data_IF_661101827266
#
_entry.id   IF_661101827266
#
_cell.length_a   1.000
_cell.length_b   1.000
_cell.length_c   1.000
_cell.angle_alpha   90.00
_cell.angle_beta   90.00
_cell.angle_gamma   90.00
#
_symmetry.space_group_name_H-M   'P 1'
#
loop_
_entity.id
_entity.type
_entity.pdbx_description
1 polymer ?
#
# COMPACT_ATOMS: atom_id res chain seq x y z
N UNK A 1 0.89 9.70 -37.79
CA UNK A 1 1.73 9.60 -36.84
C UNK A 1 1.73 10.03 -35.80
N UNK A 2 0.75 9.35 -34.64
CA UNK A 2 0.53 9.90 -33.02
C UNK A 2 2.29 9.64 -32.86
N UNK A 3 3.32 10.91 -31.91
CA UNK A 3 3.78 10.83 -31.78
C UNK A 3 3.72 10.01 -30.06
N UNK A 4 4.25 8.76 -29.46
CA UNK A 4 4.08 8.45 -28.19
C UNK A 4 4.89 9.00 -27.47
N UNK A 5 4.72 9.93 -26.71
CA UNK A 5 4.72 10.61 -25.37
C UNK A 5 5.97 9.54 -25.04
N UNK A 6 7.01 10.29 -24.62
CA UNK A 6 8.31 9.96 -24.36
C UNK A 6 8.15 8.99 -22.70
N UNK A 7 6.66 9.37 -22.20
CA UNK A 7 6.83 8.81 -20.44
C UNK A 7 5.80 8.18 -20.54
N UNK A 8 5.86 6.81 -21.65
CA UNK A 8 4.67 5.99 -21.81
C UNK A 8 5.31 4.72 -21.25
N UNK A 9 4.33 3.47 -20.72
CA UNK A 9 4.95 1.90 -20.93
C UNK A 9 4.31 1.55 -21.66
N UNK A 10 4.60 0.05 -22.83
CA UNK A 10 3.47 -0.41 -23.31
C UNK A 10 2.65 -1.64 -21.57
N UNK A 11 1.71 -2.32 -21.92
CA UNK A 11 1.12 -3.15 -21.00
C UNK A 11 1.73 -4.41 -20.87
N UNK A 12 1.50 -4.70 -19.69
CA UNK A 12 2.50 -6.11 -19.03
C UNK A 12 1.97 -7.53 -19.84
N UNK A 13 2.47 -8.42 -21.00
CA UNK A 13 1.98 -8.94 -21.89
C UNK A 13 1.33 -10.18 -20.88
N UNK A 14 1.78 -10.23 -19.53
CA UNK A 14 1.24 -11.76 -18.74
C UNK A 14 0.71 -11.42 -17.72
N UNK A 15 0.22 -10.03 -17.78
CA UNK A 15 -1.08 -10.13 -17.27
C UNK A 15 -2.42 -10.72 -18.17
N UNK A 16 -3.23 -11.15 -17.51
CA UNK A 16 -4.57 -11.46 -17.90
C UNK A 16 -5.84 -10.54 -18.02
N UNK A 17 -5.45 -9.67 -16.86
CA UNK A 17 -6.66 -8.64 -16.67
C UNK A 17 -5.86 -7.17 -16.32
N UNK A 18 -6.67 -6.19 -17.01
CA UNK A 18 -6.29 -4.63 -16.99
C UNK A 18 -7.43 -3.91 -16.57
N UNK A 19 -7.87 -2.75 -15.60
CA UNK A 19 -8.17 -2.18 -15.30
C UNK A 19 -7.83 -0.84 -16.03
N UNK A 20 -8.34 0.02 -16.86
CA UNK A 20 -8.13 1.12 -17.19
C UNK A 20 -8.46 1.77 -16.85
N UNK A 21 -8.24 3.00 -16.47
CA UNK A 21 -8.49 4.00 -15.73
C UNK A 21 -8.21 5.65 -16.05
N UNK A 22 -8.61 6.60 -16.29
CA UNK A 22 -8.72 8.04 -16.80
C UNK A 22 -6.89 8.79 -15.50
N UNK A 23 -6.34 8.92 -16.82
CA UNK A 23 -4.78 9.67 -16.07
C UNK A 23 -4.35 10.40 -17.02
N UNK A 24 -3.29 11.03 -16.88
CA UNK A 24 -2.29 12.09 -17.58
C UNK A 24 -0.93 11.67 -17.33
N UNK A 25 -1.15 11.55 -15.80
CA UNK A 25 0.49 11.27 -14.85
C UNK A 25 0.41 10.47 -14.65
N UNK A 26 1.83 9.77 -14.22
CA UNK A 26 2.21 9.03 -13.38
C UNK A 26 2.05 9.14 -11.30
N UNK A 27 1.25 7.97 -11.05
CA UNK A 27 0.33 8.11 -9.81
C UNK A 27 -1.15 9.07 -10.04
N UNK A 28 -1.97 9.05 -11.38
CA UNK A 28 -3.38 9.20 -11.34
C UNK A 28 -3.81 7.40 -10.85
N UNK A 29 -3.27 6.74 -10.52
CA UNK A 29 -3.71 5.50 -11.17
C UNK A 29 -3.85 5.16 -9.52
N UNK A 30 -3.21 5.62 -8.23
CA UNK A 30 -3.29 5.44 -7.15
C UNK A 30 -4.37 5.41 -6.31
N UNK A 31 -5.28 6.34 -6.65
CA UNK A 31 -6.64 6.35 -6.18
C UNK A 31 -7.31 5.12 -6.52
N UNK A 32 -7.57 5.23 -7.68
CA UNK A 32 -8.15 3.89 -8.51
C UNK A 32 -8.09 2.50 -8.10
N UNK A 33 -6.47 2.17 -7.79
CA UNK A 33 -6.15 1.09 -7.23
C UNK A 33 -6.53 0.88 -5.73
N UNK A 34 -6.69 1.63 -5.36
CA UNK A 34 -6.87 1.75 -3.93
C UNK A 34 -8.75 1.12 -3.72
N UNK A 35 -9.22 1.92 -4.98
CA UNK A 35 -11.15 1.86 -5.26
C UNK A 35 -11.31 0.38 -5.82
N UNK A 36 -10.39 -0.40 -6.46
CA UNK A 36 -10.73 -1.08 -7.14
C UNK A 36 -10.07 -2.49 -5.96
N UNK A 37 -9.65 -2.55 -5.22
CA UNK A 37 -9.22 -3.00 -4.38
C UNK A 37 -9.78 -3.39 -3.08
N UNK A 38 -10.84 -2.23 -2.65
CA UNK A 38 -11.83 -2.36 -1.67
C UNK A 38 -13.04 -2.81 -2.52
N UNK A 39 -13.47 -2.55 -3.40
CA UNK A 39 -14.72 -3.41 -4.39
C UNK A 39 -14.21 -5.04 -4.57
N UNK A 40 -12.85 -5.01 -5.06
CA UNK A 40 -12.51 -6.52 -4.68
C UNK A 40 -12.47 -7.60 -3.31
N UNK A 41 -12.13 -6.82 -2.50
CA UNK A 41 -12.18 -6.89 -1.30
C UNK A 41 -13.33 -6.99 -0.54
N UNK A 42 -14.48 -6.46 -0.80
CA UNK A 42 -15.55 -6.45 -0.25
C UNK A 42 -16.21 -7.74 0.44
N UNK A 43 -16.12 -7.18 1.85
CA UNK A 43 -16.40 -8.52 2.63
C UNK A 43 -15.62 -9.56 3.09
N UNK A 44 -14.12 -9.01 2.25
CA UNK A 44 -12.93 -9.84 2.79
C UNK A 44 -11.98 -9.07 2.82
N UNK A 45 -10.78 -9.36 4.19
CA UNK A 45 -9.55 -8.27 4.22
C UNK A 45 -8.86 -8.43 3.32
N UNK A 46 -7.71 -7.18 3.19
CA UNK A 46 -7.54 -7.01 2.01
C UNK A 46 -5.91 -6.76 2.90
N UNK A 47 -4.79 -6.34 2.11
CA UNK A 47 -3.27 -5.66 3.02
C UNK A 47 -2.23 -4.87 1.63
N UNK A 48 -2.11 -3.80 1.81
CA UNK A 48 -1.35 -3.60 0.70
C UNK A 48 0.16 -3.82 1.05
N UNK A 49 1.21 -4.45 0.23
CA UNK A 49 2.68 -4.38 0.56
C UNK A 49 3.40 -3.50 -0.05
N UNK A 50 4.30 -2.92 0.78
CA UNK A 50 5.44 -2.25 0.43
C UNK A 50 6.62 -2.42 0.00
N UNK A 51 6.82 -2.78 -0.63
CA UNK A 51 8.12 -2.98 -1.27
C UNK A 51 9.12 -2.09 -2.01
N UNK A 52 10.71 -1.64 -1.37
CA UNK A 52 10.99 -0.83 -1.70
C UNK A 52 10.33 0.54 -1.93
N UNK A 53 9.66 0.88 -3.47
CA UNK A 53 8.92 2.57 -3.42
C UNK A 53 9.87 3.58 -3.85
N UNK A 54 9.23 4.45 -5.03
CA UNK A 54 9.54 5.99 -5.51
C UNK A 54 8.59 6.53 -4.96
N UNK A 55 8.77 7.69 -5.42
CA UNK A 55 7.75 8.46 -5.39
C UNK A 55 6.22 8.84 -5.28
N UNK A 56 5.80 7.94 -6.41
CA UNK A 56 4.39 7.18 -6.30
C UNK A 56 3.92 6.27 -5.27
N UNK A 57 5.05 5.56 -4.39
CA UNK A 57 4.49 4.68 -3.55
C UNK A 57 4.06 5.34 -2.16
N UNK A 58 4.38 6.43 -2.37
CA UNK A 58 3.89 7.48 -1.30
C UNK A 58 2.29 7.86 -1.47
N UNK A 59 1.94 7.79 -2.52
CA UNK A 59 0.79 8.25 -2.96
C UNK A 59 -0.40 7.16 -2.91
N UNK A 60 0.26 5.43 -3.09
CA UNK A 60 -0.35 4.43 -2.89
C UNK A 60 -0.15 3.78 -1.33
N UNK A 61 0.28 4.24 -0.57
CA UNK A 61 0.23 4.21 1.33
C UNK A 61 -0.57 4.94 1.27
N UNK A 62 -0.54 6.30 0.96
CA UNK A 62 -1.93 7.11 1.65
C UNK A 62 -3.33 6.61 1.26
N UNK A 63 -3.41 6.63 -0.07
CA UNK A 63 -4.47 5.98 -0.46
C UNK A 63 -5.34 4.60 0.08
N UNK A 64 -4.01 3.91 0.50
CA UNK A 64 -4.64 2.56 1.27
C UNK A 64 -4.89 3.06 2.39
N UNK A 65 -4.11 4.01 3.06
CA UNK A 65 -4.03 4.20 4.31
C UNK A 65 -6.37 4.91 5.14
N UNK A 66 -5.86 6.11 3.22
CA UNK A 66 -7.14 6.59 3.75
C UNK A 66 -8.51 5.49 3.66
N UNK A 67 -8.17 4.38 2.92
CA UNK A 67 -9.13 3.30 2.68
C UNK A 67 -9.22 2.41 3.83
N UNK A 68 -8.71 2.96 5.07
CA UNK A 68 -8.44 1.67 6.37
C UNK A 68 -8.33 0.29 5.64
N UNK A 69 -7.19 0.29 5.14
CA UNK A 69 -6.21 -0.86 4.84
C UNK A 69 -4.92 -0.89 5.37
N UNK A 70 -4.60 -1.82 6.23
CA UNK A 70 -3.10 -2.36 6.41
C UNK A 70 -2.37 -1.82 5.01
N UNK A 71 -1.16 -1.70 5.81
CA UNK A 71 -0.16 -1.62 4.81
C UNK A 71 0.80 -2.51 5.51
N UNK A 72 1.64 -3.32 4.88
CA UNK A 72 2.56 -4.07 5.55
C UNK A 72 3.98 -3.33 4.99
N UNK A 73 4.99 -2.66 5.11
CA UNK A 73 6.03 -2.24 5.25
C UNK A 73 7.44 -3.14 5.25
N UNK A 74 8.18 -3.45 3.66
CA UNK A 74 9.12 -4.26 4.15
C UNK A 74 10.47 -3.75 4.48
N UNK A 75 10.66 -3.72 5.47
CA UNK A 75 12.19 -2.67 5.95
C UNK A 75 13.28 -3.58 5.25
N UNK A 76 14.58 -2.79 4.90
CA UNK A 76 15.25 -3.59 4.16
C UNK A 76 14.98 -3.60 2.63
N UNK A 77 14.30 -3.28 2.51
CA UNK A 77 13.98 -3.35 0.86
C UNK A 77 14.23 -1.77 0.18
N UNK A 78 14.75 -1.01 0.85
CA UNK A 78 15.06 0.27 0.31
C UNK A 78 13.99 1.29 -0.08
N UNK A 79 14.30 2.64 -0.15
CA UNK A 79 14.06 3.48 -0.59
C UNK A 79 12.70 4.46 0.36
N UNK A 80 11.73 4.10 -0.08
CA UNK A 80 10.19 4.31 0.49
C UNK A 80 10.22 3.71 1.47
N UNK A 81 10.44 2.26 1.44
CA UNK A 81 9.79 1.00 2.62
C UNK A 81 11.16 1.31 3.46
N UNK A 82 12.00 1.66 3.18
CA UNK A 82 12.91 2.26 4.76
C UNK A 82 12.88 3.05 5.15
N UNK A 83 12.36 4.21 4.63
CA UNK A 83 12.08 5.55 5.36
C UNK A 83 11.01 5.33 6.15
N UNK A 84 9.53 4.97 5.47
CA UNK A 84 8.36 4.45 6.25
C UNK A 84 9.22 3.84 7.37
N UNK A 85 9.59 2.63 7.76
CA UNK A 85 9.97 1.80 8.65
C UNK A 85 11.08 2.54 9.48
N UNK A 86 11.68 3.57 9.26
CA UNK A 86 12.48 4.14 10.07
C UNK A 86 11.62 5.14 10.97
N UNK A 87 10.56 5.74 10.23
CA UNK A 87 9.81 6.80 10.94
C UNK A 87 8.61 6.05 11.83
N UNK A 88 8.37 4.99 11.82
CA UNK A 88 7.56 4.22 12.26
C UNK A 88 8.08 3.65 13.81
N UNK A 89 9.66 3.76 13.91
CA UNK A 89 10.19 2.93 14.71
C UNK A 89 11.14 4.33 15.79
N UNK A 90 11.00 5.49 14.82
CA UNK A 90 11.67 6.62 15.77
C UNK A 90 10.21 7.08 16.29
N UNK A 91 9.39 7.30 15.91
CA UNK A 91 8.37 7.60 16.04
C UNK A 91 8.46 9.20 15.55
N UNK A 92 9.56 9.75 15.08
CA UNK A 92 9.78 10.83 14.08
C UNK A 92 9.07 11.12 12.62
N UNK A 93 8.10 11.69 12.46
CA UNK A 93 7.42 11.99 10.82
C UNK A 93 8.39 13.22 10.89
N UNK A 94 8.56 13.18 9.39
CA UNK A 94 9.53 14.54 8.83
C UNK A 94 8.62 15.95 8.52
N UNK A 95 7.29 15.55 8.03
CA UNK A 95 6.42 16.23 7.96
C UNK A 95 4.68 16.01 8.73
N UNK A 96 3.30 16.87 9.02
CA UNK A 96 2.48 16.40 8.94
C UNK A 96 1.87 15.31 8.53
N UNK A 97 1.84 15.44 6.91
CA UNK A 97 1.24 14.04 5.86
C UNK A 97 2.01 12.71 6.76
N UNK A 98 3.04 12.68 7.09
CA UNK A 98 4.00 11.38 7.38
C UNK A 98 3.53 11.43 8.76
N UNK A 99 3.16 12.40 9.59
CA UNK A 99 2.64 12.47 10.82
C UNK A 99 1.03 11.51 10.87
N UNK A 100 0.72 12.02 10.11
CA UNK A 100 -0.82 11.13 10.00
C UNK A 100 -0.79 9.63 9.48
N UNK A 101 0.39 9.46 8.57
CA UNK A 101 0.77 8.30 8.18
C UNK A 101 0.80 7.16 9.06
N UNK A 102 2.25 7.59 9.72
CA UNK A 102 3.11 7.13 10.87
C UNK A 102 1.73 6.51 12.37
N UNK A 103 0.70 7.42 12.29
CA UNK A 103 0.54 7.61 14.22
C UNK A 103 -1.07 6.63 13.63
N UNK A 104 -1.41 6.44 11.88
CA UNK A 104 -3.11 5.91 11.73
C UNK A 104 -3.22 4.71 12.20
N UNK A 105 -1.86 3.99 12.95
CA UNK A 105 -2.73 2.38 13.20
C UNK A 105 -2.23 1.28 12.01
N UNK A 106 -2.49 2.27 10.45
CA UNK A 106 -2.35 1.03 9.46
C UNK A 106 -1.44 0.83 9.26
N UNK A 107 -0.11 1.21 9.28
CA UNK A 107 1.09 0.73 9.03
C UNK A 107 1.90 0.17 9.99
N UNK A 108 2.30 -1.28 9.52
CA UNK A 108 3.67 -2.25 10.31
C UNK A 108 4.65 -2.48 9.68
N UNK A 109 5.86 -2.19 9.94
CA UNK A 109 6.83 -2.53 9.48
C UNK A 109 7.19 -3.84 10.01
N UNK A 110 7.80 -5.06 8.75
CA UNK A 110 8.95 -5.87 9.64
C UNK A 110 9.82 -5.81 8.32
N UNK A 111 11.41 -6.26 8.98
CA UNK A 111 12.58 -6.32 8.47
C UNK A 111 12.56 -7.71 7.55
N UNK A 112 12.73 -7.72 6.15
CA UNK A 112 13.17 -8.59 5.48
C UNK A 112 13.82 -9.83 6.07
N UNK A 113 14.80 -9.21 6.65
CA UNK A 113 16.33 -10.61 7.20
C UNK A 113 15.08 -10.98 8.46
N UNK A 114 14.06 -10.87 9.02
CA UNK A 114 13.05 -12.07 10.00
C UNK A 114 12.78 -13.07 8.87
N UNK A 115 12.91 -13.22 7.71
CA UNK A 115 12.55 -14.04 6.68
C UNK A 115 11.06 -14.61 6.02
N UNK A 116 10.71 -15.37 5.13
CA UNK A 116 9.63 -15.49 4.97
C UNK A 116 8.38 -15.66 5.95
N UNK A 117 9.18 -16.88 6.72
CA UNK A 117 7.66 -17.17 7.55
C UNK A 117 7.35 -16.30 8.70
N UNK A 118 8.16 -15.53 8.67
CA UNK A 118 7.60 -14.08 9.57
C UNK A 118 6.76 -12.95 9.11
N UNK A 119 7.43 -13.00 7.72
CA UNK A 119 6.17 -12.49 7.09
C UNK A 119 5.04 -12.95 6.41
N UNK A 120 4.89 -14.08 6.26
CA UNK A 120 3.73 -14.49 5.95
C UNK A 120 2.65 -14.95 7.29
N UNK A 121 3.62 -15.05 8.60
CA UNK A 121 2.54 -14.59 9.65
C UNK A 121 2.26 -13.20 9.74
N UNK A 122 2.89 -12.57 9.79
CA UNK A 122 2.36 -10.93 9.67
C UNK A 122 1.00 -10.74 8.88
N UNK A 123 0.99 -11.33 7.68
CA UNK A 123 -0.10 -11.57 6.29
C UNK A 123 -1.25 -11.97 7.41
N UNK A 124 -0.64 -13.29 7.12
CA UNK A 124 -2.10 -13.68 7.94
C UNK A 124 -2.82 -12.83 8.70
N UNK A 125 -1.84 -12.49 10.12
CA UNK A 125 -2.73 -11.77 10.59
C UNK A 125 -3.23 -10.40 10.63
N UNK A 126 -2.79 -9.86 9.38
CA UNK A 126 -3.43 -8.86 9.08
C UNK A 126 -5.06 -8.60 8.52
N UNK A 127 -4.44 -10.34 7.22
CA UNK A 127 -5.76 -10.71 6.77
C UNK A 127 -7.12 -11.22 8.09
N UNK A 128 -6.72 -11.73 8.69
CA UNK A 128 -7.57 -12.09 10.01
C UNK A 128 -8.86 -11.32 10.78
N UNK A 129 -7.36 -10.17 11.40
CA UNK A 129 -7.85 -9.35 12.40
C UNK A 129 -9.41 -8.46 11.78
N UNK A 130 -10.02 -8.78 10.72
CA UNK A 130 -11.15 -7.93 10.32
C UNK A 130 -12.37 -8.84 10.44
N UNK A 131 -11.91 -10.04 11.34
CA UNK A 131 -13.30 -10.75 11.73
C UNK A 131 -13.98 -10.33 13.04
N UNK A 132 -13.30 -9.12 13.60
CA UNK A 132 -14.13 -8.64 15.01
C UNK A 132 -14.27 -7.13 14.92
N UNK A 133 -15.08 -6.72 13.95
CA UNK A 133 -15.65 -5.54 14.28
C UNK A 133 -17.09 -6.07 15.22
N UNK A 134 -17.46 -4.97 16.12
CA UNK A 134 -18.22 -5.33 17.04
C UNK A 134 -19.84 -4.99 16.19
N UNK A 135 -20.61 -6.01 16.12
CA UNK A 135 -21.96 -5.64 16.04
C UNK A 135 -22.42 -4.50 16.78
N UNK A 136 -22.90 -3.62 15.80
CA UNK A 136 -23.45 -2.65 16.59
C UNK A 136 -25.07 -3.62 16.88
N UNK A 137 -25.54 -3.64 18.55
CA UNK A 137 -26.50 -3.95 18.43
C UNK A 137 -27.58 -2.80 19.09
N UNK A 138 -28.32 -2.84 18.40
CA UNK A 138 -29.96 -2.02 18.91
C UNK A 138 -29.96 -1.61 17.58
#
# INVERSE_FOLDING_TARGET
MQSVASDTAPLEPHHTHFVLVPGKAWGDEAPWIARVANELSYKAPSVTILINGGKIAWLDVTSSVKARRPVVVLAGSGRTADTLAAMLRSGQPVNDSTATLTTSGFLHAIDLEQGFDAIAQLLRDRLTTISSAPSKAG
#
